data_IF_735563663937
#
_entry.id   IF_735563663937
#
_cell.length_a   1.000
_cell.length_b   1.000
_cell.length_c   1.000
_cell.angle_alpha   90.00
_cell.angle_beta   90.00
_cell.angle_gamma   90.00
#
_symmetry.space_group_name_H-M   'P 1'
#
loop_
_entity.id
_entity.type
_entity.pdbx_description
1 polymer ?
#
# COMPACT_ATOMS: atom_id res chain seq x y z
N UNK A 1 4.30 11.22 -69.62
CA UNK A 1 3.14 10.19 -69.21
C UNK A 1 4.95 9.07 -68.45
N UNK A 2 4.81 9.29 -67.31
CA UNK A 2 4.32 9.00 -66.55
C UNK A 2 5.21 7.60 -66.02
N UNK A 3 6.40 7.34 -65.41
CA UNK A 3 6.25 6.02 -64.86
C UNK A 3 5.88 5.61 -63.75
N UNK A 4 5.21 4.10 -63.65
CA UNK A 4 5.32 3.30 -62.17
C UNK A 4 5.53 1.90 -62.42
N UNK A 5 6.37 1.97 -61.88
CA UNK A 5 7.10 0.44 -61.28
C UNK A 5 5.85 0.23 -60.27
N UNK A 6 4.91 -1.25 -60.35
CA UNK A 6 4.17 -1.74 -59.73
C UNK A 6 4.88 -2.43 -58.55
N UNK A 7 5.15 -1.57 -57.25
CA UNK A 7 5.92 -2.10 -55.85
C UNK A 7 5.05 -3.26 -55.21
N UNK A 8 5.48 -4.35 -55.03
CA UNK A 8 4.96 -5.67 -54.43
C UNK A 8 4.31 -4.91 -53.02
N UNK A 9 2.92 -5.53 -52.91
CA UNK A 9 2.39 -5.42 -51.65
C UNK A 9 2.73 -6.64 -50.94
N UNK A 10 3.71 -6.79 -49.77
CA UNK A 10 4.13 -7.98 -48.75
C UNK A 10 3.39 -7.29 -47.52
N UNK A 11 1.90 -8.11 -46.75
CA UNK A 11 0.95 -7.59 -45.87
C UNK A 11 2.06 -8.04 -44.90
N UNK A 12 2.40 -7.11 -43.74
CA UNK A 12 3.13 -6.85 -43.01
C UNK A 12 2.20 -7.46 -41.38
N UNK A 13 1.82 -8.41 -41.07
CA UNK A 13 0.96 -8.81 -40.40
C UNK A 13 2.20 -8.90 -38.80
N UNK A 14 1.51 -7.89 -38.20
CA UNK A 14 2.24 -7.28 -36.90
C UNK A 14 1.62 -8.34 -35.89
N UNK A 15 1.93 -9.33 -35.87
CA UNK A 15 2.13 -10.20 -33.99
C UNK A 15 2.61 -8.82 -33.08
N UNK A 16 1.63 -8.58 -32.39
CA UNK A 16 1.72 -8.06 -31.15
C UNK A 16 1.62 -9.17 -30.22
N UNK A 17 2.67 -10.29 -29.87
CA UNK A 17 2.80 -11.05 -28.78
C UNK A 17 3.36 -9.84 -27.77
N UNK A 18 2.30 -9.00 -26.85
CA UNK A 18 3.11 -8.95 -25.15
C UNK A 18 3.92 -9.76 -24.61
N UNK A 19 4.78 -10.77 -24.61
CA UNK A 19 5.26 -11.22 -23.19
C UNK A 19 4.77 -10.93 -21.76
N UNK A 20 3.55 -11.60 -21.36
CA UNK A 20 3.27 -11.58 -20.29
C UNK A 20 4.98 -12.11 -19.25
N UNK A 21 5.30 -10.82 -18.95
CA UNK A 21 6.83 -11.23 -18.06
C UNK A 21 5.86 -11.70 -16.82
N UNK A 22 6.29 -13.03 -16.34
CA UNK A 22 5.64 -14.17 -15.51
C UNK A 22 6.34 -13.03 -14.51
N UNK A 23 5.01 -13.18 -13.17
CA UNK A 23 5.39 -12.06 -12.36
C UNK A 23 6.08 -12.81 -11.54
N UNK A 24 7.14 -12.75 -10.94
CA UNK A 24 8.18 -13.59 -9.71
C UNK A 24 7.77 -13.28 -8.10
N UNK A 25 7.43 -13.92 -7.85
CA UNK A 25 6.82 -14.28 -6.55
C UNK A 25 8.37 -13.61 -5.16
N UNK A 26 8.47 -12.25 -5.26
CA UNK A 26 9.12 -12.03 -4.07
C UNK A 26 9.13 -11.77 -2.99
N UNK A 27 9.47 -12.49 -2.07
CA UNK A 27 9.27 -12.41 -0.61
C UNK A 27 10.28 -11.65 0.46
N UNK A 28 10.02 -10.82 1.45
CA UNK A 28 10.66 -10.36 2.11
C UNK A 28 9.43 -10.49 3.51
N UNK A 29 10.54 -11.59 4.14
CA UNK A 29 9.65 -12.62 5.07
C UNK A 29 8.78 -13.18 5.33
N UNK A 30 7.52 -12.10 5.72
CA UNK A 30 6.22 -12.51 5.62
C UNK A 30 5.76 -11.78 4.44
N UNK A 31 6.23 -10.94 3.48
CA UNK A 31 5.53 -10.06 2.80
C UNK A 31 5.52 -10.68 1.39
N UNK A 32 5.13 -10.72 0.60
CA UNK A 32 5.06 -11.38 -0.76
C UNK A 32 4.13 -10.25 -1.44
N UNK A 33 5.42 -10.08 -2.92
CA UNK A 33 4.86 -8.87 -3.39
C UNK A 33 3.46 -9.50 -4.27
N UNK A 34 2.94 -10.45 -4.49
CA UNK A 34 1.34 -10.84 -4.66
C UNK A 34 0.38 -10.26 -3.25
N UNK A 35 0.86 -10.00 -2.12
CA UNK A 35 0.04 -9.63 -1.11
C UNK A 35 -1.02 -8.16 -1.66
N UNK A 36 -1.85 -8.46 -1.36
CA UNK A 36 -2.75 -6.99 -1.56
C UNK A 36 -2.58 -6.40 0.06
N UNK A 37 -1.70 -5.39 0.57
CA UNK A 37 -1.01 -4.89 1.61
C UNK A 37 -1.91 -3.28 1.58
N UNK A 38 -2.39 -3.07 3.13
CA UNK A 38 -2.78 -1.69 3.82
C UNK A 38 -1.65 -1.60 4.78
N UNK A 39 -1.03 -0.28 4.48
CA UNK A 39 -0.21 0.07 5.55
C UNK A 39 -0.92 1.44 6.18
N UNK A 40 -0.85 0.96 7.83
CA UNK A 40 -1.93 2.01 8.53
C UNK A 40 -0.88 3.02 9.29
N UNK A 41 -1.14 4.20 9.73
CA UNK A 41 -0.50 5.20 10.87
C UNK A 41 0.96 5.47 10.18
N UNK A 42 1.39 5.13 8.92
CA UNK A 42 2.37 6.13 8.31
C UNK A 42 3.07 6.89 8.80
N UNK A 43 4.19 7.59 9.12
CA UNK A 43 4.43 8.77 9.57
C UNK A 43 5.29 9.34 8.37
N UNK A 44 6.27 9.29 7.94
CA UNK A 44 7.16 9.58 6.99
C UNK A 44 7.27 8.41 5.79
N UNK A 45 6.53 7.77 6.25
CA UNK A 45 6.53 6.62 4.77
C UNK A 45 7.82 5.93 4.71
N UNK A 46 8.62 5.14 5.50
CA UNK A 46 9.71 4.93 5.18
C UNK A 46 9.87 3.84 5.10
N UNK A 47 8.64 2.98 5.49
CA UNK A 47 8.65 1.76 5.73
C UNK A 47 7.98 1.16 4.59
N UNK A 48 7.60 1.75 4.48
CA UNK A 48 5.94 1.14 2.80
C UNK A 48 7.40 1.54 1.83
N UNK A 49 8.01 2.82 2.13
CA UNK A 49 9.23 2.56 0.57
C UNK A 49 10.17 1.72 1.13
N UNK A 50 10.28 0.91 1.86
CA UNK A 50 11.64 0.17 1.51
C UNK A 50 10.75 -1.33 1.45
N UNK A 51 9.62 -1.64 2.04
CA UNK A 51 8.79 -2.82 1.40
C UNK A 51 8.44 -2.89 -0.31
N UNK A 52 8.27 -1.43 -0.64
CA UNK A 52 7.96 -0.93 -2.45
C UNK A 52 9.22 -1.24 -3.27
N UNK A 53 10.77 -1.01 -2.62
CA UNK A 53 11.37 -1.08 -3.30
C UNK A 53 12.33 -2.33 -3.22
N UNK A 54 11.72 -3.27 -1.99
CA UNK A 54 12.50 -4.63 -2.06
C UNK A 54 11.38 -5.44 -2.96
N UNK A 55 10.10 -5.35 -3.26
CA UNK A 55 9.65 -5.98 -4.40
C UNK A 55 9.68 -5.54 -5.59
N UNK A 56 10.38 -3.88 -5.63
CA UNK A 56 10.15 -3.43 -6.79
C UNK A 56 9.12 -2.68 -7.67
N UNK A 57 7.99 -3.20 -6.81
CA UNK A 57 6.92 -2.27 -7.55
C UNK A 57 5.98 -2.46 -5.96
N UNK A 58 5.00 -1.53 -6.63
CA UNK A 58 3.69 -1.12 -5.12
C UNK A 58 2.63 -1.25 -5.22
N UNK A 59 2.41 -1.66 -6.59
CA UNK A 59 0.88 -1.76 -7.41
C UNK A 59 0.02 -2.16 -6.28
N UNK A 60 -0.05 -2.73 -5.49
CA UNK A 60 -0.72 -3.65 -4.81
C UNK A 60 -0.80 -2.91 -3.35
N UNK A 61 -0.04 -2.17 -3.13
CA UNK A 61 0.14 -0.91 -1.85
C UNK A 61 -0.58 0.01 -1.51
N UNK A 62 -1.04 -0.24 -0.53
CA UNK A 62 -2.31 1.11 -0.05
C UNK A 62 -1.14 1.84 1.60
N UNK A 63 -0.51 2.72 1.21
CA UNK A 63 0.10 3.06 2.11
C UNK A 63 -0.68 4.30 2.54
N UNK A 64 -0.97 4.47 4.34
CA UNK A 64 -1.52 5.68 4.74
C UNK A 64 -1.46 6.20 6.03
N UNK A 65 -1.51 7.40 6.25
CA UNK A 65 -0.89 8.14 7.51
C UNK A 65 -2.64 8.75 8.21
N UNK A 66 -2.16 8.84 9.47
CA UNK A 66 -3.68 9.80 10.29
C UNK A 66 -3.12 11.54 10.05
N UNK A 67 -2.19 11.60 9.81
CA UNK A 67 -1.79 13.13 9.40
C UNK A 67 -2.15 13.44 7.68
N UNK A 68 -2.30 14.57 7.49
CA UNK A 68 -2.65 15.27 6.50
C UNK A 68 -1.22 15.20 5.25
N UNK A 69 -1.25 15.32 4.09
CA UNK A 69 -0.12 15.36 3.26
C UNK A 69 0.97 16.72 3.61
N UNK A 70 -0.05 17.64 4.02
CA UNK A 70 0.68 18.78 4.14
C UNK A 70 1.69 18.82 5.72
N UNK A 71 1.06 18.04 6.47
CA UNK A 71 1.33 17.95 7.42
C UNK A 71 2.85 16.80 7.36
N UNK A 72 1.99 15.62 6.85
CA UNK A 72 3.55 14.98 6.60
C UNK A 72 4.92 15.78 5.64
N UNK A 73 4.56 16.55 4.86
CA UNK A 73 5.93 16.95 4.02
C UNK A 73 6.47 18.10 5.23
N UNK A 74 5.49 18.59 6.45
CA UNK A 74 6.01 19.67 7.03
C UNK A 74 6.88 19.09 8.08
N UNK A 75 6.11 18.25 9.11
CA UNK A 75 6.75 17.06 10.29
C UNK A 75 8.26 16.60 9.12
N UNK A 76 7.90 15.67 8.60
CA UNK A 76 8.78 14.30 8.47
C UNK A 76 9.71 14.82 7.28
N UNK A 77 11.46 15.37 7.13
CA UNK A 77 12.12 15.82 6.46
C UNK A 77 12.53 14.77 5.52
N UNK A 78 11.58 13.48 5.31
CA UNK A 78 11.64 12.41 4.21
C UNK A 78 10.44 12.32 3.84
N UNK A 79 9.71 12.79 4.68
CA UNK A 79 8.33 12.34 3.55
C UNK A 79 7.79 12.67 2.42
N UNK A 80 8.46 13.95 1.72
CA UNK A 80 8.61 14.25 0.32
C UNK A 80 8.82 13.07 -0.82
N UNK A 81 9.91 12.83 -0.56
CA UNK A 81 11.12 11.60 -1.13
C UNK A 81 10.54 10.53 -0.97
N UNK A 82 9.98 9.86 -0.28
CA UNK A 82 9.46 8.73 0.20
C UNK A 82 8.01 8.47 -0.47
N UNK A 83 7.02 9.59 -0.10
CA UNK A 83 5.90 9.31 -1.18
C UNK A 83 5.91 9.39 -2.69
N UNK A 84 7.59 10.52 -3.07
CA UNK A 84 7.44 10.38 -4.60
C UNK A 84 8.33 8.79 -5.11
N UNK A 85 9.09 8.47 -4.54
CA UNK A 85 9.39 7.02 -4.32
C UNK A 85 8.11 6.02 -4.07
N UNK A 86 7.18 6.01 -3.71
CA UNK A 86 5.92 5.06 -4.10
C UNK A 86 5.21 5.63 -5.16
N UNK A 87 4.93 6.99 -5.35
CA UNK A 87 4.31 6.91 -6.92
C UNK A 87 4.90 6.59 -7.78
N UNK A 88 6.28 7.10 -7.96
CA UNK A 88 6.72 6.19 -8.57
C UNK A 88 7.09 4.46 -8.85
N UNK A 89 6.68 3.85 -8.23
CA UNK A 89 6.37 2.61 -7.90
C UNK A 89 5.23 1.82 -7.74
N UNK A 90 4.27 2.87 -8.26
CA UNK A 90 2.71 3.11 -8.53
C UNK A 90 2.00 2.38 -7.37
N UNK A 91 2.64 2.86 -5.83
CA UNK A 91 1.95 2.56 -4.49
C UNK A 91 0.53 3.73 -5.00
N UNK A 92 -1.00 3.14 -3.86
CA UNK A 92 -1.53 4.33 -3.62
C UNK A 92 -1.16 4.89 -2.31
N UNK A 93 -1.20 5.98 -2.34
CA UNK A 93 -1.07 6.56 -1.02
C UNK A 93 -2.74 7.55 -0.55
N UNK A 94 -3.02 7.10 0.89
CA UNK A 94 -4.07 7.80 1.40
C UNK A 94 -3.49 8.93 3.18
N UNK A 95 -4.18 9.97 3.19
CA UNK A 95 -4.03 10.62 4.18
C UNK A 95 -5.19 10.65 5.06
N UNK A 96 -5.19 11.46 6.21
CA UNK A 96 -5.91 11.21 7.14
C UNK A 96 -7.05 10.31 7.37
N UNK A 97 -6.44 8.95 7.10
CA UNK A 97 -6.63 7.66 7.50
C UNK A 97 -6.96 6.98 9.08
N UNK A 98 -7.62 7.38 9.76
CA UNK A 98 -8.26 7.12 11.19
C UNK A 98 -8.07 5.56 11.07
N UNK A 99 -7.42 4.47 11.64
CA UNK A 99 -7.42 3.26 12.03
C UNK A 99 -8.34 2.45 12.76
N UNK A 100 -8.94 3.48 13.50
CA UNK A 100 -9.98 3.38 14.19
C UNK A 100 -11.20 3.49 13.87
N UNK A 101 -11.50 3.66 12.26
CA UNK A 101 -12.62 3.74 11.33
C UNK A 101 -11.85 3.66 10.12
N UNK A 102 -11.16 2.83 9.46
CA UNK A 102 -10.38 2.75 8.45
C UNK A 102 -11.42 2.13 7.40
N UNK A 103 -12.37 1.14 7.69
CA UNK A 103 -13.35 0.30 7.63
C UNK A 103 -14.55 1.05 6.16
N UNK A 104 -14.55 2.01 7.09
CA UNK A 104 -16.05 3.40 6.78
C UNK A 104 -15.03 3.99 5.63
N UNK A 105 -13.50 4.38 5.60
CA UNK A 105 -13.16 5.28 4.59
C UNK A 105 -13.36 5.11 3.59
N UNK A 106 -13.68 6.08 2.47
CA UNK A 106 -14.74 5.77 0.92
C UNK A 106 -13.53 5.09 0.18
N UNK A 107 -12.36 5.44 0.02
CA UNK A 107 -11.16 4.14 -0.86
C UNK A 107 -10.53 3.19 -0.23
N UNK A 108 -11.05 2.39 0.89
CA UNK A 108 -11.33 1.27 1.40
C UNK A 108 -12.21 0.59 1.67
N UNK A 109 -13.22 0.63 1.81
CA UNK A 109 -14.50 -0.02 2.60
C UNK A 109 -14.74 -1.10 1.57
N UNK A 110 -14.57 -0.78 -0.03
CA UNK A 110 -14.70 -1.91 -0.64
C UNK A 110 -13.67 -2.32 -0.79
N UNK A 111 -12.56 -2.58 -0.09
CA UNK A 111 -11.54 -3.39 -0.45
C UNK A 111 -11.29 -4.12 0.39
N UNK A 112 -10.83 -5.55 0.13
CA UNK A 112 -9.80 -6.68 1.19
C UNK A 112 -8.58 -6.94 0.54
N UNK A 113 -7.40 -7.33 1.58
CA UNK A 113 -6.07 -7.49 2.02
C UNK A 113 -5.89 -8.82 2.27
N UNK A 114 -4.72 -9.12 2.07
CA UNK A 114 -4.25 -10.02 2.25
C UNK A 114 -3.65 -10.07 3.71
N UNK A 115 -2.76 -8.71 4.32
CA UNK A 115 -2.03 -7.95 4.99
C UNK A 115 -2.06 -6.39 5.96
N UNK A 116 -3.11 -6.17 6.63
CA UNK A 116 -3.11 -5.31 7.19
C UNK A 116 -1.73 -4.48 8.15
N UNK A 117 -1.05 -3.91 7.85
CA UNK A 117 0.06 -3.40 8.53
C UNK A 117 -0.15 -2.31 9.40
N UNK A 118 -0.23 -2.21 11.20
CA UNK A 118 0.00 -0.82 11.95
C UNK A 118 1.27 -1.06 12.37
N UNK A 119 2.60 -0.58 12.00
CA UNK A 119 3.30 -0.42 12.86
C UNK A 119 3.98 0.19 13.82
N UNK A 120 4.18 -0.01 15.43
CA UNK A 120 3.98 0.92 16.34
C UNK A 120 2.90 1.94 16.83
N UNK A 121 1.60 1.36 16.87
CA UNK A 121 0.49 1.81 16.98
C UNK A 121 0.65 2.70 18.35
N UNK A 122 0.03 4.10 18.26
CA UNK A 122 0.37 5.25 19.15
C UNK A 122 -0.67 6.18 19.23
N UNK A 123 -1.10 5.97 20.74
CA UNK A 123 -2.57 6.57 20.83
C UNK A 123 -2.86 8.39 20.89
N UNK A 124 -1.16 8.89 20.74
CA UNK A 124 -0.62 10.00 20.56
C UNK A 124 0.08 10.23 22.36
N UNK A 125 0.88 11.30 22.53
CA UNK A 125 1.64 11.89 23.48
C UNK A 125 0.73 12.83 24.71
N UNK A 126 -0.10 11.70 25.82
CA UNK A 126 -0.62 12.34 26.18
C UNK A 126 -0.10 12.99 27.90
N UNK A 127 1.26 12.27 28.01
CA UNK A 127 1.71 12.24 29.42
C UNK A 127 3.35 11.40 29.50
N UNK A 128 3.01 10.53 30.61
CA UNK A 128 4.53 9.43 30.79
C UNK A 128 3.56 8.32 30.22
N UNK A 129 4.25 7.67 29.12
CA UNK A 129 3.88 6.30 28.74
C UNK A 129 3.38 4.85 29.91
N UNK A 130 4.59 5.06 30.63
CA UNK A 130 3.99 4.27 31.99
C UNK A 130 2.57 4.60 32.87
N UNK A 131 1.65 5.46 32.81
CA UNK A 131 0.78 6.05 33.00
C UNK A 131 -0.85 5.24 32.55
N UNK A 132 -1.33 4.69 34.12
CA UNK A 132 -2.48 3.52 33.36
C UNK A 132 -3.17 3.94 32.59
N UNK A 133 -3.55 5.21 32.40
CA UNK A 133 -4.54 5.59 31.93
C UNK A 133 -4.46 6.22 30.10
N UNK A 134 -2.87 6.44 30.30
CA UNK A 134 -2.28 6.28 28.42
C UNK A 134 -2.36 5.02 28.73
N UNK A 135 -1.76 4.03 28.66
CA UNK A 135 -1.76 2.70 28.44
C UNK A 135 -3.02 2.03 28.14
N UNK A 136 -4.05 2.33 28.58
CA UNK A 136 -5.20 2.18 28.64
C UNK A 136 -5.82 2.66 27.46
N UNK A 137 -5.40 4.14 26.81
CA UNK A 137 -5.49 4.33 25.50
C UNK A 137 -4.87 3.32 24.08
N UNK A 138 -3.75 3.30 24.61
CA UNK A 138 -3.22 2.28 23.57
C UNK A 138 -3.61 0.92 23.47
N UNK A 139 -4.33 0.28 24.32
CA UNK A 139 -5.02 -1.02 24.23
C UNK A 139 -6.13 -0.47 23.72
N UNK A 140 -7.31 0.64 24.22
CA UNK A 140 -8.12 0.59 23.32
C UNK A 140 -7.83 1.04 21.68
N UNK A 141 -6.81 1.84 21.19
CA UNK A 141 -6.14 2.37 20.05
C UNK A 141 -6.18 0.80 19.36
N UNK A 142 -5.62 -0.04 20.14
CA UNK A 142 -5.46 -1.88 19.15
C UNK A 142 -6.59 -2.34 19.26
N UNK A 143 -7.27 -2.39 20.63
CA UNK A 143 -8.79 -3.22 19.79
C UNK A 143 -9.89 -2.50 18.88
N UNK A 144 -9.94 -1.37 19.02
CA UNK A 144 -10.62 -0.77 17.96
C UNK A 144 -9.76 -1.09 16.34
N UNK A 145 -8.59 -0.70 16.14
CA UNK A 145 -7.94 -1.45 14.81
C UNK A 145 -8.49 -2.36 14.71
N UNK A 146 -8.23 -3.44 15.59
CA UNK A 146 -8.47 -4.57 15.30
C UNK A 146 -9.80 -4.80 14.83
N UNK A 147 -10.49 -4.87 15.01
CA UNK A 147 -11.91 -4.75 15.13
C UNK A 147 -12.09 -4.14 13.13
N UNK A 148 -11.82 -3.21 12.85
CA UNK A 148 -11.52 -2.41 11.64
C UNK A 148 -11.00 -3.48 10.69
N UNK A 149 -9.88 -3.98 10.90
CA UNK A 149 -8.94 -4.33 10.11
C UNK A 149 -9.24 -6.09 10.31
N UNK A 150 -10.15 -6.67 11.09
CA UNK A 150 -10.73 -7.74 10.55
C UNK A 150 -11.64 -8.06 9.60
N UNK A 151 -12.69 -6.70 9.20
CA UNK A 151 -13.72 -7.21 8.93
C UNK A 151 -13.04 -6.87 7.31
N UNK A 152 -11.44 -6.26 6.74
CA UNK A 152 -11.33 -6.07 5.53
C UNK A 152 -9.88 -6.76 5.28
N UNK A 153 -10.24 -8.00 6.07
CA UNK A 153 -9.17 -8.99 5.68
C UNK A 153 -9.93 -9.76 4.40
N UNK A 154 -9.00 -10.44 3.63
CA UNK A 154 -9.87 -11.76 2.52
C UNK A 154 -9.80 -13.11 4.10
N UNK A 155 -10.97 -13.31 3.36
CA UNK A 155 -11.10 -14.57 4.56
C UNK A 155 -10.16 -15.80 3.54
N UNK A 156 -9.77 -16.32 4.97
CA UNK A 156 -8.82 -17.55 4.68
C UNK A 156 -9.61 -18.74 4.33
N UNK A 157 -9.51 -18.52 3.22
CA UNK A 157 -9.88 -20.29 2.85
C UNK A 157 -9.12 -21.09 3.47
N UNK A 158 -10.14 -22.00 5.07
CA UNK A 158 -9.49 -23.12 4.92
C UNK A 158 -9.33 -24.41 4.33
N UNK A 159 -8.60 -24.42 3.61
CA UNK A 159 -8.11 -25.49 2.89
C UNK A 159 -8.12 -27.00 3.51
N UNK A 160 -9.66 -27.33 3.81
CA UNK A 160 -9.74 -28.68 4.12
C UNK A 160 -8.77 -29.88 3.49
N UNK A 161 -7.69 -30.24 3.91
CA UNK A 161 -6.92 -31.51 3.69
C UNK A 161 -7.36 -32.70 4.15
#
# INVERSE_FOLDING_TARGET
MADEKKANKKDKQIDNEQELEQVEDKWVKYYSSLHEILLVGEGDFSFSTCLAQSFGSASNIVASSLDSYDDVIKKYKNGKSNLSILDKLGASHLHEVDATKMKFHSNLSIRKFDQIIFNFPHAGFYGKEDNSLLIGMHKRLLDDFFQNACGMLYDQMVKYT
#
